data_IF_821518086680
#
_entry.id   IF_821518086680
#
_cell.length_a   1.000
_cell.length_b   1.000
_cell.length_c   1.000
_cell.angle_alpha   90.00
_cell.angle_beta   90.00
_cell.angle_gamma   90.00
#
_symmetry.space_group_name_H-M   'P 1'
#
loop_
_entity.id
_entity.type
_entity.pdbx_description
1 polymer ?
#
# COMPACT_ATOMS: atom_id res chain seq x y z
N UNK A 1 9.58 -42.74 42.62
CA UNK A 1 9.15 -41.26 41.85
C UNK A 1 7.86 -40.16 42.06
N UNK A 2 8.10 -39.22 43.01
CA UNK A 2 7.13 -38.70 43.64
C UNK A 2 6.07 -37.84 42.80
N UNK A 3 5.01 -38.29 43.35
CA UNK A 3 3.77 -37.36 42.62
C UNK A 3 3.64 -36.00 42.56
N UNK A 4 4.51 -35.16 43.18
CA UNK A 4 4.66 -34.06 43.48
C UNK A 4 5.27 -34.01 42.19
N UNK A 5 6.38 -33.56 41.97
CA UNK A 5 7.65 -33.75 41.00
C UNK A 5 7.25 -33.77 39.41
N UNK A 6 6.18 -34.87 39.61
CA UNK A 6 4.89 -34.81 38.19
C UNK A 6 4.00 -33.73 37.68
N UNK A 7 3.61 -33.45 38.69
CA UNK A 7 2.81 -32.30 38.73
C UNK A 7 3.32 -30.76 38.34
N UNK A 8 4.73 -30.86 38.95
CA UNK A 8 5.03 -29.35 38.43
C UNK A 8 5.82 -29.23 36.94
N UNK A 9 5.92 -30.41 36.47
CA UNK A 9 6.86 -30.68 35.33
C UNK A 9 5.61 -30.32 34.35
N UNK A 10 4.69 -31.13 34.37
CA UNK A 10 3.05 -30.64 33.25
C UNK A 10 2.79 -29.34 34.07
N UNK A 11 2.63 -28.32 34.82
CA UNK A 11 2.86 -26.85 34.73
C UNK A 11 3.30 -26.15 34.01
N UNK A 12 4.96 -26.73 34.04
CA UNK A 12 5.74 -25.39 33.34
C UNK A 12 5.80 -25.83 31.94
N UNK A 13 5.20 -27.15 31.21
CA UNK A 13 5.05 -27.30 30.50
C UNK A 13 3.48 -26.49 29.67
N UNK A 14 2.73 -25.64 29.80
CA UNK A 14 1.18 -25.57 29.71
C UNK A 14 1.80 -23.98 29.64
N UNK A 15 2.75 -23.37 30.46
CA UNK A 15 2.96 -21.55 30.71
C UNK A 15 3.64 -21.15 29.54
N UNK A 16 4.79 -22.25 28.74
CA UNK A 16 5.26 -21.82 27.27
C UNK A 16 4.81 -22.22 26.11
N UNK A 17 3.32 -21.97 26.25
CA UNK A 17 2.55 -22.50 24.72
C UNK A 17 1.75 -20.97 24.33
N UNK A 18 1.75 -20.19 25.12
CA UNK A 18 1.40 -18.57 25.10
C UNK A 18 1.75 -17.05 24.59
N UNK A 19 3.08 -17.42 24.21
CA UNK A 19 3.65 -16.28 23.61
C UNK A 19 3.78 -15.84 22.05
N UNK A 20 2.91 -16.66 21.37
CA UNK A 20 3.39 -16.61 20.00
C UNK A 20 1.90 -16.36 19.17
N UNK A 21 1.76 -15.03 19.97
CA UNK A 21 1.13 -14.13 19.07
C UNK A 21 0.54 -12.80 19.51
N UNK A 22 1.75 -12.23 19.26
CA UNK A 22 1.79 -10.43 18.98
C UNK A 22 3.01 -10.07 18.34
N UNK A 23 2.97 -10.39 16.34
CA UNK A 23 3.54 -10.04 15.41
C UNK A 23 2.72 -9.89 14.20
N UNK A 24 1.68 -9.37 13.99
CA UNK A 24 1.02 -8.89 12.97
C UNK A 24 0.28 -7.46 13.21
N UNK A 25 1.30 -6.48 14.09
CA UNK A 25 -0.09 -5.21 13.93
C UNK A 25 0.82 -4.43 13.47
N UNK A 26 2.38 -4.51 13.28
CA UNK A 26 2.92 -3.38 13.19
C UNK A 26 3.57 -3.16 11.52
N UNK A 27 2.58 -3.02 10.66
CA UNK A 27 3.32 -3.21 9.31
C UNK A 27 2.57 -2.48 8.61
N UNK A 28 1.76 -1.51 8.94
CA UNK A 28 1.13 -0.14 8.13
C UNK A 28 2.19 0.79 8.23
N UNK A 29 1.92 1.56 7.24
CA UNK A 29 2.65 2.95 7.19
C UNK A 29 1.88 3.68 8.59
N UNK A 30 2.94 5.32 8.42
CA UNK A 30 2.06 5.83 8.98
C UNK A 30 1.29 6.59 8.65
N UNK A 31 0.32 7.23 9.13
CA UNK A 31 -0.62 8.21 8.00
C UNK A 31 0.22 9.50 7.86
N UNK A 32 -0.31 10.17 6.75
CA UNK A 32 0.36 11.35 6.49
C UNK A 32 -0.21 12.54 7.48
N UNK A 33 1.22 13.32 7.64
CA UNK A 33 0.42 14.66 8.64
C UNK A 33 0.01 15.87 7.81
N UNK A 34 -0.16 16.85 7.95
CA UNK A 34 -0.54 18.41 7.51
C UNK A 34 0.41 18.60 6.75
N UNK A 35 1.82 18.50 7.35
CA UNK A 35 3.37 18.97 6.86
C UNK A 35 3.47 17.91 5.37
N UNK A 36 3.02 16.93 5.54
CA UNK A 36 3.23 15.61 4.33
C UNK A 36 2.74 16.17 3.08
N UNK A 37 4.18 16.55 2.05
CA UNK A 37 3.53 16.53 0.37
C UNK A 37 3.64 15.70 -0.50
N UNK A 38 3.06 15.47 -1.63
CA UNK A 38 3.07 14.53 -2.46
C UNK A 38 4.94 14.39 -2.85
N UNK A 39 5.40 13.80 -3.12
CA UNK A 39 7.11 13.94 -3.78
C UNK A 39 7.35 14.05 -5.05
N UNK A 40 6.38 13.96 -5.87
CA UNK A 40 6.27 14.24 -7.63
C UNK A 40 5.60 15.58 -7.47
N UNK A 41 4.35 16.15 -7.60
CA UNK A 41 3.48 17.16 -7.21
C UNK A 41 3.60 18.30 -6.03
N UNK A 42 3.76 18.07 -5.05
CA UNK A 42 3.80 18.99 -4.22
C UNK A 42 2.51 18.99 -3.35
N UNK A 43 1.79 18.71 -3.60
CA UNK A 43 0.48 18.61 -2.94
C UNK A 43 -0.12 18.36 -1.53
N UNK A 44 -0.24 18.83 -0.87
CA UNK A 44 -0.90 18.45 0.80
C UNK A 44 -1.74 16.78 0.52
N UNK A 45 -0.74 16.26 0.83
CA UNK A 45 -1.58 14.51 0.75
C UNK A 45 -2.66 14.42 1.71
N UNK A 46 -2.70 14.62 3.11
CA UNK A 46 -3.89 14.84 4.07
C UNK A 46 -5.30 15.07 3.34
N UNK A 47 -4.75 16.48 2.34
CA UNK A 47 -6.05 16.66 2.08
C UNK A 47 -7.02 15.49 1.03
N UNK A 48 -6.23 14.69 0.73
CA UNK A 48 -7.28 13.34 -0.24
C UNK A 48 -7.03 12.04 0.57
N UNK A 49 -7.43 11.71 1.46
CA UNK A 49 -7.23 10.23 2.54
C UNK A 49 -7.58 9.10 1.81
N UNK A 50 -8.37 9.35 0.50
CA UNK A 50 -9.04 8.27 -0.49
C UNK A 50 -7.82 7.45 -1.06
N UNK A 51 -7.26 8.42 -1.30
CA UNK A 51 -6.12 8.56 -2.27
C UNK A 51 -4.56 8.58 -2.37
N UNK A 52 -4.63 7.90 -0.87
CA UNK A 52 -2.92 8.06 -0.39
C UNK A 52 -2.21 7.07 -0.92
N UNK A 53 -1.17 6.96 -1.54
CA UNK A 53 -0.18 6.26 -1.77
C UNK A 53 1.45 6.29 -1.16
N UNK A 54 1.85 5.46 -0.81
CA UNK A 54 2.99 5.53 0.63
C UNK A 54 4.18 4.17 0.03
N UNK A 55 5.35 5.10 -0.20
CA UNK A 55 6.88 3.67 -0.34
C UNK A 55 7.21 4.14 1.01
N UNK A 56 7.57 2.92 1.80
CA UNK A 56 8.38 2.63 2.68
C UNK A 56 9.81 2.56 2.63
N UNK A 57 10.83 2.94 2.75
CA UNK A 57 11.96 2.14 2.99
C UNK A 57 12.59 1.57 3.98
N UNK A 58 13.74 0.61 3.72
CA UNK A 58 14.31 0.33 4.78
C UNK A 58 15.15 0.86 5.78
N UNK A 59 15.12 1.98 5.87
CA UNK A 59 15.66 3.39 6.72
C UNK A 59 14.10 3.65 7.47
N UNK A 60 13.11 3.07 7.35
CA UNK A 60 12.01 3.70 7.91
C UNK A 60 11.60 4.87 7.48
N UNK A 61 12.02 5.56 7.10
CA UNK A 61 11.34 7.00 6.08
C UNK A 61 10.28 6.55 4.95
N UNK A 62 9.53 7.42 4.97
CA UNK A 62 8.69 7.22 4.36
C UNK A 62 8.43 8.55 3.37
N UNK A 63 7.72 7.92 1.75
CA UNK A 63 7.30 9.59 1.15
C UNK A 63 6.02 9.08 0.58
N UNK A 64 5.17 10.16 0.65
CA UNK A 64 3.81 10.03 0.22
C UNK A 64 3.15 10.67 -1.04
N UNK A 65 2.17 10.09 -1.83
CA UNK A 65 1.64 10.87 -2.69
C UNK A 65 0.19 10.47 -2.71
N UNK A 66 -0.40 11.91 -3.46
CA UNK A 66 -1.98 12.16 -3.44
C UNK A 66 -2.78 11.43 -4.40
N UNK A 67 -1.78 10.56 -5.00
CA UNK A 67 -2.69 9.45 -6.04
C UNK A 67 -1.83 8.55 -6.56
N UNK A 68 -1.98 7.30 -6.87
CA UNK A 68 -1.48 6.15 -7.42
C UNK A 68 -0.47 6.38 -8.78
N UNK A 69 -0.78 7.73 -9.48
CA UNK A 69 -0.57 8.35 -10.26
C UNK A 69 0.89 8.35 -10.56
N UNK A 70 1.24 9.61 -9.21
CA UNK A 70 2.53 10.26 -9.11
C UNK A 70 3.52 8.76 -8.17
N UNK A 71 2.55 8.23 -7.28
CA UNK A 71 3.11 6.93 -7.08
C UNK A 71 3.72 6.11 -8.18
N UNK A 72 3.16 5.91 -8.68
CA UNK A 72 4.06 5.06 -10.34
C UNK A 72 5.45 6.24 -11.04
N UNK A 73 4.83 7.29 -10.87
CA UNK A 73 5.76 7.87 -11.88
C UNK A 73 7.32 8.26 -10.70
N UNK A 74 6.96 8.18 -9.49
CA UNK A 74 8.27 8.27 -8.65
C UNK A 74 9.12 6.73 -8.88
N UNK A 75 8.11 5.75 -8.60
CA UNK A 75 8.45 4.03 -8.45
C UNK A 75 9.03 3.72 -9.46
N UNK A 76 8.62 4.03 -10.72
CA UNK A 76 8.94 3.96 -11.99
C UNK A 76 10.62 4.64 -12.20
N UNK A 77 10.99 5.64 -12.07
CA UNK A 77 11.42 6.84 -12.83
C UNK A 77 12.12 7.42 -11.17
N UNK A 78 13.16 6.91 -10.81
CA UNK A 78 13.32 7.21 -9.01
C UNK A 78 14.59 7.96 -9.70
N UNK A 79 15.16 7.85 -10.46
CA UNK A 79 16.45 9.15 -10.81
C UNK A 79 15.91 10.63 -11.11
N UNK A 80 14.35 10.66 -11.04
CA UNK A 80 13.89 12.27 -11.53
C UNK A 80 13.61 12.76 -10.30
N UNK A 81 13.45 11.59 -9.03
CA UNK A 81 13.10 12.46 -8.08
C UNK A 81 13.79 11.99 -6.92
N UNK A 82 15.28 12.33 -6.91
CA UNK A 82 16.27 11.74 -6.32
C UNK A 82 15.83 10.72 -5.24
N UNK A 83 15.37 9.85 -5.84
CA UNK A 83 15.07 8.44 -4.85
C UNK A 83 16.68 7.24 -5.55
N UNK A 84 17.14 7.50 -5.84
CA UNK A 84 18.27 6.69 -6.90
C UNK A 84 19.24 6.11 -5.39
N UNK A 85 19.22 4.38 -5.09
CA UNK A 85 20.10 4.19 -4.55
C UNK A 85 19.47 3.86 -3.45
N UNK A 86 18.12 4.39 -2.98
CA UNK A 86 17.10 3.88 -1.52
C UNK A 86 16.57 2.66 -1.87
N UNK A 87 16.67 1.76 -0.81
CA UNK A 87 15.65 1.01 -0.66
C UNK A 87 14.61 0.56 -0.07
N UNK A 88 13.70 0.49 -1.29
CA UNK A 88 12.15 0.46 -0.74
C UNK A 88 11.82 -1.15 -0.10
N UNK A 89 10.97 -1.16 1.03
CA UNK A 89 11.13 -2.00 2.20
C UNK A 89 9.52 -2.47 1.40
N UNK A 90 8.37 -1.69 1.49
CA UNK A 90 7.07 -2.15 1.10
C UNK A 90 6.49 -0.68 0.57
N UNK A 91 5.76 -0.93 -0.49
CA UNK A 91 4.40 -0.04 -1.03
C UNK A 91 3.35 -0.19 -1.05
N UNK A 92 2.94 0.91 -0.65
CA UNK A 92 1.35 0.89 -0.22
C UNK A 92 0.88 1.68 -1.31
N UNK A 93 -0.95 1.67 -1.43
CA UNK A 93 -2.14 2.33 -2.01
C UNK A 93 -3.11 2.15 -1.22
N UNK A 94 -3.85 3.16 -1.35
CA UNK A 94 -5.40 2.74 -0.73
C UNK A 94 -6.34 2.15 -1.76
N UNK A 95 -7.14 1.51 -1.24
CA UNK A 95 -8.03 0.58 -2.17
C UNK A 95 -9.09 1.49 -2.29
N UNK A 96 -9.92 1.56 -3.62
CA UNK A 96 -10.92 2.38 -3.89
C UNK A 96 -12.29 2.62 -2.84
N UNK A 97 -12.85 0.96 -2.62
CA UNK A 97 -13.51 0.46 -2.41
C UNK A 97 -13.90 0.55 -0.78
N UNK A 98 -12.73 0.37 0.05
CA UNK A 98 -12.15 -0.12 1.32
C UNK A 98 -11.71 1.17 1.75
N UNK A 99 -11.37 2.22 1.67
CA UNK A 99 -10.61 2.89 1.97
C UNK A 99 -9.63 2.83 2.98
N UNK A 100 -8.65 1.78 2.49
CA UNK A 100 -8.19 1.41 3.59
C UNK A 100 -6.36 0.99 2.62
N UNK A 101 -5.52 0.84 3.46
CA UNK A 101 -3.77 0.59 2.70
C UNK A 101 -4.00 -0.97 2.45
N UNK A 102 -3.48 -1.02 1.11
CA UNK A 102 -3.20 -2.40 0.63
C UNK A 102 -1.97 -2.35 0.37
N UNK A 103 -1.19 -3.50 0.29
CA UNK A 103 0.41 -3.89 -0.30
C UNK A 103 -0.42 -3.59 -2.11
N UNK A 104 0.23 -2.53 -2.11
CA UNK A 104 0.57 -2.12 -3.77
C UNK A 104 0.88 -3.18 -4.99
N UNK A 105 1.73 -4.21 -4.46
CA UNK A 105 2.57 -5.36 -5.35
C UNK A 105 1.35 -6.65 -5.40
N UNK A 106 0.27 -6.55 -5.10
CA UNK A 106 -0.80 -7.25 -4.81
C UNK A 106 -2.24 -6.73 -5.09
N UNK A 107 -1.90 -5.27 -4.87
CA UNK A 107 -3.46 -4.79 -5.80
C UNK A 107 -3.63 -4.27 -7.36
N UNK A 108 -4.97 -4.09 -7.73
CA UNK A 108 -5.18 -4.45 -9.35
C UNK A 108 -5.61 -2.74 -9.60
N UNK A 109 -5.12 -2.53 -10.69
CA UNK A 109 -5.30 -1.09 -11.03
C UNK A 109 -5.99 -1.05 -12.17
N UNK A 110 -7.14 -0.16 -12.17
CA UNK A 110 -7.92 0.34 -13.26
C UNK A 110 -6.94 1.60 -13.93
N UNK A 111 -7.24 1.23 -15.28
CA UNK A 111 -7.17 2.73 -15.90
C UNK A 111 -7.95 3.02 -17.21
N UNK A 112 -8.11 4.73 -17.32
CA UNK A 112 -9.00 4.76 -18.72
C UNK A 112 -10.41 5.28 -17.81
N UNK A 113 -10.76 4.82 -16.36
CA UNK A 113 -12.06 5.19 -15.94
C UNK A 113 -12.18 6.68 -15.71
N UNK A 114 -13.59 6.92 -15.59
CA UNK A 114 -14.61 7.71 -15.42
C UNK A 114 -14.34 8.64 -14.32
N UNK A 115 -13.48 7.58 -13.40
CA UNK A 115 -13.33 8.07 -11.58
C UNK A 115 -12.26 9.00 -11.65
N UNK A 116 -12.25 10.28 -11.47
CA UNK A 116 -10.76 11.50 -11.07
C UNK A 116 -9.73 11.59 -10.00
N UNK A 117 -9.10 11.15 -10.17
CA UNK A 117 -8.39 11.54 -8.89
C UNK A 117 -8.00 13.14 -8.54
N UNK A 118 -7.24 13.27 -7.91
CA UNK A 118 -7.00 15.14 -7.38
C UNK A 118 -6.48 15.41 -8.36
N UNK A 119 -5.69 15.05 -9.23
CA UNK A 119 -4.72 15.55 -10.82
C UNK A 119 -5.42 14.92 -11.54
N UNK A 120 -6.93 14.53 -11.72
CA UNK A 120 -7.64 14.23 -13.16
C UNK A 120 -7.58 12.83 -13.07
N UNK A 121 -7.11 12.15 -14.54
CA UNK A 121 -7.56 10.69 -14.72
C UNK A 121 -6.23 10.31 -13.82
N UNK A 122 -7.04 8.80 -13.48
CA UNK A 122 -6.41 8.02 -12.02
C UNK A 122 -5.80 6.53 -12.25
N UNK A 123 -5.05 6.04 -12.16
CA UNK A 123 -4.87 4.68 -11.83
C UNK A 123 -5.90 4.17 -10.52
N UNK A 124 -6.73 3.74 -10.51
CA UNK A 124 -7.76 2.87 -9.44
C UNK A 124 -7.33 2.06 -8.82
N UNK A 125 -6.75 2.06 -7.31
CA UNK A 125 -6.49 0.52 -6.66
C UNK A 125 -7.64 0.03 -5.75
N UNK A 126 -7.66 -1.09 -6.62
CA UNK A 126 -8.50 -2.37 -6.14
C UNK A 126 -7.83 -3.62 -5.16
N UNK A 127 -8.29 -3.77 -4.28
CA UNK A 127 -7.05 -5.07 -3.25
C UNK A 127 -7.42 -6.65 -4.01
N UNK A 128 -8.13 -6.45 -5.04
CA UNK A 128 -8.21 -7.88 -6.12
C UNK A 128 -8.49 -7.93 -7.45
N UNK A 129 -8.52 -8.78 -8.31
CA UNK A 129 -9.06 -8.66 -9.96
C UNK A 129 -9.88 -8.27 -9.79
N UNK A 130 -11.38 -9.27 -9.21
CA UNK A 130 -12.75 -9.34 -9.31
C UNK A 130 -13.33 -8.22 -9.45
N UNK A 131 -12.64 -7.73 -7.95
CA UNK A 131 -12.86 -6.23 -7.85
C UNK A 131 -13.03 -4.70 -8.82
N UNK A 132 -11.28 -4.77 -8.95
CA UNK A 132 -10.75 -4.17 -10.77
C UNK A 132 -12.08 -4.44 -11.49
N UNK A 133 -12.09 -5.85 -12.01
CA UNK A 133 -12.89 -6.06 -13.09
C UNK A 133 -14.14 -5.93 -13.34
N UNK A 134 -15.00 -5.34 -12.16
CA UNK A 134 -16.12 -4.74 -11.89
C UNK A 134 -16.28 -3.66 -11.82
N UNK A 135 -15.05 -3.17 -11.22
CA UNK A 135 -15.27 -1.57 -11.52
C UNK A 135 -14.68 -1.11 -12.91
N UNK A 136 -14.26 -1.57 -13.74
CA UNK A 136 -13.76 -1.51 -14.68
C UNK A 136 -15.35 -1.35 -15.52
N UNK A 137 -15.88 -2.56 -15.50
CA UNK A 137 -17.38 -2.49 -15.61
C UNK A 137 -18.13 -1.29 -15.77
N UNK A 138 -18.45 -1.04 -14.51
CA UNK A 138 -19.48 0.41 -14.10
C UNK A 138 -19.05 1.69 -14.22
N UNK A 139 -17.75 1.89 -14.19
CA UNK A 139 -17.01 2.95 -14.61
C UNK A 139 -16.05 3.26 -15.88
N UNK A 140 -16.42 2.51 -16.95
CA UNK A 140 -16.42 2.48 -18.39
C UNK A 140 -14.46 2.46 -18.54
N UNK A 141 -14.29 1.66 -17.42
CA UNK A 141 -12.76 1.44 -17.23
C UNK A 141 -12.08 0.47 -18.68
N UNK A 142 -10.86 1.10 -19.25
CA UNK A 142 -10.16 0.43 -20.17
C UNK A 142 -9.73 -0.84 -19.93
N UNK A 143 -8.68 -0.78 -18.74
CA UNK A 143 -7.55 -2.39 -18.87
C UNK A 143 -7.53 -1.91 -17.05
N UNK A 144 -7.46 -3.41 -16.35
CA UNK A 144 -7.09 -3.51 -15.47
C UNK A 144 -5.88 -4.52 -15.51
N UNK A 145 -4.99 -3.58 -14.33
CA UNK A 145 -3.39 -3.81 -14.79
C UNK A 145 -2.59 -4.61 -13.12
N UNK A 146 -2.03 -5.76 -13.37
CA UNK A 146 -1.37 -6.00 -12.05
C UNK A 146 -0.37 -4.65 -11.79
N UNK A 147 0.04 -5.06 -10.40
CA UNK A 147 1.12 -3.78 -10.43
C UNK A 147 2.65 -3.72 -11.29
N UNK A 148 3.09 -5.09 -11.75
CA UNK A 148 4.01 -5.38 -12.87
C UNK A 148 3.78 -4.81 -14.18
N UNK A 149 2.76 -4.89 -14.51
CA UNK A 149 1.82 -4.44 -15.81
C UNK A 149 1.82 -2.72 -16.27
N UNK A 150 2.20 -2.28 -14.48
CA UNK A 150 1.96 -0.80 -15.04
C UNK A 150 3.05 -0.15 -15.56
N UNK A 151 3.35 0.44 -16.73
CA UNK A 151 4.51 0.88 -17.79
C UNK A 151 4.48 2.21 -17.56
N UNK A 152 5.54 3.47 -17.67
CA UNK A 152 5.39 4.51 -17.92
C UNK A 152 4.37 4.96 -18.95
N UNK A 153 4.44 4.13 -19.57
CA UNK A 153 3.19 4.32 -20.85
C UNK A 153 1.89 4.43 -20.54
N UNK A 154 1.67 3.71 -19.46
CA UNK A 154 0.03 3.16 -19.26
C UNK A 154 -0.50 4.68 -18.19
N UNK A 155 0.62 5.01 -17.06
CA UNK A 155 0.48 5.87 -16.42
C UNK A 155 -0.57 7.44 -16.98
N UNK A 156 -1.93 7.71 -16.58
CA UNK A 156 -2.46 8.72 -17.08
C UNK A 156 -1.82 10.15 -16.94
N UNK A 157 -2.06 10.59 -18.38
CA UNK A 157 -1.41 12.60 -18.05
C UNK A 157 -2.02 13.17 -17.42
#
# INVERSE_FOLDING_TARGET
MDTTVRNIIVTLALIAGLLSGAAAAADLPRPPTDKDRCAVCGMYVHKYPNWIATIVFEDGSQVFFDGPKDFFRYALEPQKFKAKGRKVAKLFVTDYYGVKFVDATTAYFVAGSDVMGPMGPELIPLRNREEAETFARDHGGGEVLAFDDVTPAKIPR
#
